data_IF_285876936535
#
_entry.id   IF_285876936535
#
_cell.length_a   1.000
_cell.length_b   1.000
_cell.length_c   1.000
_cell.angle_alpha   90.00
_cell.angle_beta   90.00
_cell.angle_gamma   90.00
#
_symmetry.space_group_name_H-M   'P 1'
#
loop_
_entity.id
_entity.type
_entity.pdbx_description
1 polymer ?
#
# COMPACT_ATOMS: atom_id res chain seq x y z
N UNK A 1 3.10 -6.64 13.91
CA UNK A 1 3.23 -7.23 12.54
C UNK A 1 3.74 -7.15 11.41
N UNK A 2 3.27 -5.27 11.36
CA UNK A 2 3.41 -4.29 10.18
C UNK A 2 5.18 -3.90 10.72
N UNK A 3 5.45 -3.92 12.15
CA UNK A 3 6.11 -3.87 12.46
C UNK A 3 7.31 -4.44 12.85
N UNK A 4 7.38 -5.50 12.55
CA UNK A 4 8.12 -6.68 12.78
C UNK A 4 9.53 -6.55 11.97
N UNK A 5 10.88 -6.97 12.76
CA UNK A 5 12.08 -6.97 11.79
C UNK A 5 12.18 -7.49 10.69
N UNK A 6 11.65 -8.93 10.45
CA UNK A 6 11.61 -9.61 9.47
C UNK A 6 10.51 -9.05 8.34
N UNK A 7 11.16 -8.96 7.30
CA UNK A 7 10.59 -8.14 6.20
C UNK A 7 9.13 -9.65 6.23
N UNK A 8 9.68 -10.59 5.28
CA UNK A 8 8.37 -11.58 5.59
C UNK A 8 6.91 -11.35 6.24
N UNK A 9 7.23 -11.15 7.63
CA UNK A 9 6.57 -10.93 8.34
C UNK A 9 5.63 -9.59 8.12
N UNK A 10 6.43 -8.71 7.63
CA UNK A 10 5.37 -7.27 7.41
C UNK A 10 4.68 -7.28 6.27
N UNK A 11 5.26 -8.11 5.43
CA UNK A 11 4.43 -8.27 3.88
C UNK A 11 3.67 -9.06 4.35
N UNK A 12 3.37 -10.16 4.80
CA UNK A 12 2.08 -11.32 5.20
C UNK A 12 1.25 -10.12 6.08
N UNK A 13 1.60 -9.17 6.62
CA UNK A 13 0.55 -8.37 7.19
C UNK A 13 0.06 -6.93 6.65
N UNK A 14 0.78 -7.09 6.24
CA UNK A 14 0.31 -6.15 5.04
C UNK A 14 -1.01 -6.60 3.90
N UNK A 15 -0.19 -7.71 3.28
CA UNK A 15 -1.63 -8.45 2.29
C UNK A 15 -2.74 -8.93 2.63
N UNK A 16 -2.57 -9.22 4.20
CA UNK A 16 -4.09 -9.94 5.80
C UNK A 16 -4.60 -8.64 5.52
N UNK A 17 -4.06 -7.41 6.01
CA UNK A 17 -4.63 -5.76 6.03
C UNK A 17 -5.95 -5.74 4.83
N UNK A 18 -4.93 -5.79 3.55
CA UNK A 18 -5.16 -5.22 2.67
C UNK A 18 -6.57 -6.19 1.73
N UNK A 19 -6.66 -7.68 2.00
CA UNK A 19 -7.59 -8.59 1.94
C UNK A 19 -9.22 -8.63 2.58
N UNK A 20 -8.65 -8.25 3.66
CA UNK A 20 -9.93 -8.24 4.67
C UNK A 20 -10.35 -7.04 5.11
N UNK A 21 -9.72 -5.85 3.90
CA UNK A 21 -10.47 -4.14 4.18
C UNK A 21 -11.84 -4.40 4.01
N UNK A 22 -12.39 -4.94 2.78
CA UNK A 22 -13.99 -5.38 2.87
C UNK A 22 -14.85 -5.61 3.57
N UNK A 23 -14.37 -6.43 4.97
CA UNK A 23 -15.21 -6.83 6.08
C UNK A 23 -14.98 -5.91 7.01
N UNK A 24 -14.06 -4.83 7.15
CA UNK A 24 -13.89 -3.99 7.94
C UNK A 24 -15.13 -3.09 8.30
N UNK A 25 -15.53 -3.40 9.60
CA UNK A 25 -16.84 -2.43 10.02
C UNK A 25 -16.75 -1.69 10.79
N UNK A 26 -15.66 -2.26 11.00
CA UNK A 26 -15.16 -1.22 12.72
C UNK A 26 -14.25 -0.27 12.27
N UNK A 27 -14.23 0.19 11.51
CA UNK A 27 -13.19 1.26 10.83
C UNK A 27 -11.39 1.04 11.27
N UNK A 28 -11.43 -0.18 11.58
CA UNK A 28 -9.10 -0.40 12.13
C UNK A 28 -8.80 -0.35 10.98
N UNK A 29 -8.58 -0.67 9.71
CA UNK A 29 -8.29 -0.58 8.51
C UNK A 29 -7.72 1.21 8.24
N UNK A 30 -9.08 2.11 8.47
CA UNK A 30 -8.47 3.62 8.55
C UNK A 30 -7.72 3.67 9.98
N UNK A 31 -7.68 3.23 11.51
CA UNK A 31 -7.28 3.58 12.41
C UNK A 31 -5.21 3.30 11.97
N UNK A 32 -5.33 2.29 11.41
CA UNK A 32 -3.79 1.47 10.91
C UNK A 32 -2.97 2.23 9.71
N UNK A 33 -4.28 2.55 8.66
CA UNK A 33 -3.79 3.19 7.73
C UNK A 33 -2.31 3.88 7.64
N UNK A 34 -2.32 4.93 9.02
CA UNK A 34 -0.59 5.84 8.72
C UNK A 34 0.43 5.03 9.13
N UNK A 35 0.20 3.65 9.32
CA UNK A 35 1.20 2.50 9.64
C UNK A 35 1.53 1.84 8.52
N UNK A 36 0.18 1.65 7.74
CA UNK A 36 -0.03 0.60 6.46
C UNK A 36 1.21 1.32 5.34
N UNK A 37 0.66 2.56 5.12
CA UNK A 37 1.40 3.85 4.16
C UNK A 37 2.91 3.96 4.08
N UNK A 38 3.19 3.46 5.14
CA UNK A 38 4.94 3.52 5.72
C UNK A 38 5.85 2.60 5.11
N UNK A 39 4.85 1.34 4.82
CA UNK A 39 5.48 0.78 3.84
C UNK A 39 5.41 0.97 2.50
N UNK A 40 5.10 1.71 1.74
CA UNK A 40 5.30 2.21 0.28
C UNK A 40 6.32 2.28 0.13
N UNK A 41 7.60 2.83 1.38
CA UNK A 41 8.84 3.08 0.89
C UNK A 41 9.74 2.11 2.35
N UNK A 42 9.00 1.04 1.98
CA UNK A 42 9.57 0.14 3.09
C UNK A 42 10.96 -0.81 3.00
N UNK A 43 12.10 -0.44 3.55
CA UNK A 43 13.34 -0.70 3.91
C UNK A 43 13.72 -1.54 2.61
N UNK A 44 12.95 -3.11 2.86
CA UNK A 44 13.08 -4.06 1.91
C UNK A 44 12.12 -3.45 0.53
N UNK A 45 13.01 -3.77 -0.88
CA UNK A 45 11.69 -3.15 -1.94
C UNK A 45 10.93 -3.80 -1.92
N UNK A 46 11.14 -5.08 -2.20
CA UNK A 46 10.23 -6.58 -2.21
C UNK A 46 8.46 -6.06 -1.41
N UNK A 47 8.97 -5.53 0.05
CA UNK A 47 8.05 -5.18 0.84
C UNK A 47 7.31 -4.27 0.55
N UNK A 48 7.59 -3.04 0.09
CA UNK A 48 7.32 -2.06 -0.92
C UNK A 48 6.57 -2.41 -2.09
N UNK A 49 6.94 -2.80 -2.84
CA UNK A 49 6.23 -3.60 -4.60
C UNK A 49 5.45 -4.39 -3.65
N UNK A 50 5.41 -5.22 -2.86
CA UNK A 50 4.08 -5.57 -2.70
C UNK A 50 2.62 -5.23 -1.92
N UNK A 51 2.84 -4.23 -0.69
CA UNK A 51 2.25 -2.76 -0.15
C UNK A 51 2.11 -2.21 -1.17
N UNK A 52 2.45 -1.47 -2.33
CA UNK A 52 2.09 -0.61 -3.31
C UNK A 52 0.55 -1.65 -4.17
N UNK A 53 1.18 -2.68 -4.24
CA UNK A 53 0.22 -4.16 -5.15
C UNK A 53 -0.67 -4.37 -4.90
N UNK A 54 -1.20 -4.13 -3.10
CA UNK A 54 -1.97 -4.24 -2.62
C UNK A 54 -3.25 -3.47 -2.36
N UNK A 55 -2.50 -2.26 -2.49
CA UNK A 55 -3.64 -0.32 -2.11
C UNK A 55 -4.56 -0.88 -3.02
N UNK A 56 -4.73 -1.36 -4.33
CA UNK A 56 -5.96 -1.08 -5.37
C UNK A 56 -7.19 -2.05 -4.55
N UNK A 57 -6.66 -3.41 -3.79
CA UNK A 57 -7.55 -4.61 -3.25
C UNK A 57 -8.00 -3.14 -1.85
N UNK A 58 -7.31 -2.95 -1.27
CA UNK A 58 -7.63 -2.59 0.07
C UNK A 58 -8.06 -0.87 -0.19
N UNK A 59 -8.53 -0.15 -1.50
CA UNK A 59 -9.74 0.76 -1.96
C UNK A 59 -10.66 0.25 -2.16
N UNK A 60 -10.68 -1.03 -2.81
CA UNK A 60 -11.78 -1.75 -3.41
C UNK A 60 -12.87 -1.99 -2.53
N UNK A 61 -12.07 -2.65 -1.17
CA UNK A 61 -12.54 -2.85 0.20
C UNK A 61 -13.17 -1.61 1.22
N UNK A 62 -12.50 -0.38 1.06
CA UNK A 62 -13.19 0.87 1.83
C UNK A 62 -12.58 1.97 0.82
N UNK A 63 -13.42 2.27 0.17
CA UNK A 63 -13.24 3.49 -1.01
C UNK A 63 -13.04 4.61 -0.12
N UNK A 64 -13.40 5.20 1.10
CA UNK A 64 -12.95 6.21 1.53
C UNK A 64 -11.93 6.56 1.96
N UNK A 65 -10.56 5.69 1.69
CA UNK A 65 -9.33 5.67 2.28
C UNK A 65 -8.65 5.94 0.50
N UNK A 66 -9.22 6.47 -0.60
CA UNK A 66 -8.62 6.29 -1.79
C UNK A 66 -7.60 7.65 -1.77
N UNK A 67 -8.16 8.61 -1.24
CA UNK A 67 -7.96 10.25 -1.01
C UNK A 67 -6.38 9.70 -0.36
N UNK A 68 -6.54 9.59 0.46
CA UNK A 68 -4.91 8.83 1.28
C UNK A 68 -4.16 8.57 0.82
N UNK A 69 -4.44 6.90 0.32
CA UNK A 69 -3.28 6.16 -0.55
C UNK A 69 -3.01 7.16 -1.75
N UNK A 70 -3.92 7.49 -2.28
CA UNK A 70 -3.39 8.41 -3.67
C UNK A 70 -2.24 9.75 -3.58
N UNK A 71 -2.36 10.04 -2.03
CA UNK A 71 -1.86 11.27 -1.90
C UNK A 71 -0.45 10.59 -1.09
N UNK A 72 -0.62 9.41 -0.76
CA UNK A 72 0.86 8.98 0.04
C UNK A 72 1.62 8.37 -1.49
N UNK A 73 0.66 7.67 -2.58
CA UNK A 73 1.73 7.05 -3.54
C UNK A 73 1.98 8.39 -4.62
N UNK A 74 1.42 9.61 -4.60
CA UNK A 74 2.26 10.68 -4.98
C UNK A 74 3.49 11.48 -4.26
N UNK A 75 3.59 10.84 -3.60
CA UNK A 75 4.62 11.82 -2.26
C UNK A 75 5.71 10.66 -1.89
N UNK A 76 5.22 9.66 -2.43
CA UNK A 76 6.63 8.68 -2.23
C UNK A 76 7.25 8.94 -2.63
N UNK A 77 8.75 8.49 -2.08
CA UNK A 77 10.36 9.05 -2.46
C UNK A 77 11.13 7.90 -1.90
N UNK A 78 10.68 6.41 -2.90
CA UNK A 78 11.80 5.13 -2.54
C UNK A 78 12.90 6.08 -2.65
N UNK A 79 14.24 5.32 -1.82
CA UNK A 79 15.50 5.33 -1.90
C UNK A 79 16.53 4.36 -2.00
N UNK A 80 16.10 3.65 -3.09
CA UNK A 80 16.63 2.10 -4.11
C UNK A 80 17.68 2.40 -4.84
N UNK A 81 18.63 1.26 -5.05
CA UNK A 81 19.81 1.58 -5.88
C UNK A 81 18.26 1.49 -7.24
N UNK A 82 19.42 2.31 -8.59
CA UNK A 82 17.96 3.17 -9.68
C UNK A 82 17.69 1.63 -10.19
N UNK A 83 18.00 0.75 -10.19
CA UNK A 83 16.56 -0.66 -10.79
C UNK A 83 15.83 -0.94 -10.56
N UNK A 84 16.00 -1.25 -8.82
CA UNK A 84 15.12 -0.96 -7.95
C UNK A 84 14.13 0.25 -7.90
N UNK A 85 14.09 1.33 -7.87
CA UNK A 85 14.19 2.59 -8.06
C UNK A 85 12.53 2.81 -9.27
N UNK A 86 12.92 2.33 -10.33
CA UNK A 86 12.55 2.32 -11.95
C UNK A 86 11.24 1.34 -11.32
N UNK A 87 11.10 0.02 -11.06
CA UNK A 87 10.14 -0.86 -10.81
C UNK A 87 9.40 -0.47 -9.77
N UNK A 88 9.57 -0.03 -8.25
CA UNK A 88 9.14 0.56 -7.68
C UNK A 88 8.06 2.01 -8.30
N UNK A 89 8.76 2.39 -8.75
CA UNK A 89 7.87 3.90 -9.72
C UNK A 89 6.60 2.98 -10.79
N UNK A 90 6.82 2.09 -11.57
CA UNK A 90 6.48 1.46 -12.28
C UNK A 90 5.06 0.70 -11.49
N UNK A 91 5.55 0.30 -10.48
CA UNK A 91 4.28 -0.48 -9.50
C UNK A 91 2.89 0.86 -8.85
N UNK A 92 3.66 1.95 -8.13
CA UNK A 92 3.16 3.05 -8.24
C UNK A 92 2.46 3.67 -9.12
N UNK A 93 2.63 3.58 -10.55
CA UNK A 93 2.02 4.50 -11.23
C UNK A 93 0.28 3.37 -11.67
N UNK A 94 1.27 1.62 -11.71
CA UNK A 94 0.20 0.86 -12.05
C UNK A 94 -1.19 0.97 -11.02
N UNK A 95 -0.62 1.02 -9.59
CA UNK A 95 -1.67 1.26 -8.55
C UNK A 95 -2.37 2.39 -8.12
N UNK A 96 -2.06 3.25 -9.24
CA UNK A 96 -2.58 4.69 -9.04
C UNK A 96 -3.67 4.59 -9.91
N UNK A 97 -3.34 3.89 -11.18
CA UNK A 97 -4.41 3.91 -12.18
C UNK A 97 -5.45 3.09 -11.64
N UNK A 98 -5.05 1.90 -10.95
CA UNK A 98 -6.29 0.92 -10.97
C UNK A 98 -7.04 1.69 -10.05
N UNK A 99 -6.40 2.12 -9.27
CA UNK A 99 -7.50 2.83 -7.77
C UNK A 99 -8.60 4.03 -8.64
N UNK A 100 -7.67 4.70 -9.40
CA UNK A 100 -8.88 5.78 -10.14
C UNK A 100 -9.85 5.18 -11.14
N UNK A 101 -9.33 3.82 -11.51
CA UNK A 101 -10.81 3.11 -11.98
C UNK A 101 -12.00 2.14 -11.63
N UNK A 102 -11.67 2.41 -9.93
CA UNK A 102 -12.66 1.76 -9.18
C UNK A 102 -13.43 2.96 -9.03
N UNK A 103 -13.81 4.06 -10.10
CA UNK A 103 -14.61 5.19 -9.85
C UNK A 103 -14.96 5.68 -8.18
N UNK A 104 -14.31 5.60 -7.64
CA UNK A 104 -13.70 6.54 -6.37
C UNK A 104 -13.45 7.83 -5.89
N UNK A 105 -12.76 8.51 -6.52
CA UNK A 105 -12.02 9.30 -6.72
C UNK A 105 -12.61 10.19 -7.81
#
# INVERSE_FOLDING_TARGET
MMSAQNSYQRTRGLLLIAANAQWDTAGKVQEVLPEYLRHITDEKPITARQCIGALPQLVAGQPALAPAVLHALQTAKPQYADSMQRLVQCDIAAAAKAIAALGVV
#
